data_IF_221429019131
#
_entry.id   IF_221429019131
#
_cell.length_a   1.000
_cell.length_b   1.000
_cell.length_c   1.000
_cell.angle_alpha   90.00
_cell.angle_beta   90.00
_cell.angle_gamma   90.00
#
_symmetry.space_group_name_H-M   'P 1'
#
loop_
_entity.id
_entity.type
_entity.pdbx_description
1 polymer ?
#
# COMPACT_ATOMS: atom_id res chain seq x y z
N UNK A 1 7.84 3.00 20.80
CA UNK A 1 6.27 3.44 20.22
C UNK A 1 6.79 3.99 19.24
N UNK A 2 6.77 2.87 17.99
CA UNK A 2 7.04 3.09 16.62
C UNK A 2 6.24 1.69 15.86
N UNK A 3 5.63 2.32 14.70
CA UNK A 3 5.47 3.16 13.76
C UNK A 3 4.04 3.45 13.15
N UNK A 4 3.60 4.48 14.00
CA UNK A 4 2.55 5.11 12.61
C UNK A 4 2.65 5.78 11.64
N UNK A 5 2.36 5.10 10.18
CA UNK A 5 2.86 5.14 8.90
C UNK A 5 2.59 7.17 9.23
N UNK A 6 3.69 7.95 8.80
CA UNK A 6 3.77 9.02 9.19
C UNK A 6 3.61 9.86 7.44
N UNK A 7 2.85 9.28 6.88
CA UNK A 7 1.92 9.79 5.15
C UNK A 7 0.98 10.67 6.07
N UNK A 8 1.14 11.94 4.96
CA UNK A 8 0.59 13.26 5.75
C UNK A 8 -1.07 13.48 5.02
N UNK A 9 -0.79 12.64 3.27
CA UNK A 9 -1.99 12.49 2.75
C UNK A 9 -2.36 11.20 2.02
N UNK A 10 -2.70 10.17 1.69
CA UNK A 10 -3.30 8.87 0.89
C UNK A 10 -4.25 9.07 -0.48
N UNK A 11 -4.04 8.81 -1.22
CA UNK A 11 -4.57 8.76 -2.15
C UNK A 11 -5.10 7.17 -2.86
N UNK A 12 -5.94 6.85 -3.57
CA UNK A 12 -5.58 5.33 -4.47
C UNK A 12 -6.61 5.21 -5.85
N UNK A 13 -6.16 4.64 -6.82
CA UNK A 13 -7.21 4.09 -7.76
C UNK A 13 -7.28 2.57 -7.13
N UNK A 14 -8.43 2.18 -6.85
CA UNK A 14 -8.46 0.83 -6.51
C UNK A 14 -8.88 0.08 -7.54
N UNK A 15 -8.67 -1.24 -7.49
CA UNK A 15 -8.89 -2.40 -8.37
C UNK A 15 -10.14 -2.95 -8.60
N UNK A 16 -11.03 -1.87 -9.03
CA UNK A 16 -12.34 -2.45 -9.01
C UNK A 16 -13.32 -2.71 -10.31
N UNK A 17 -12.79 -2.18 -11.27
CA UNK A 17 -13.17 -2.44 -12.31
C UNK A 17 -11.93 -3.06 -13.46
N UNK A 18 -12.11 -4.17 -13.72
CA UNK A 18 -11.27 -5.18 -14.66
C UNK A 18 -11.22 -4.35 -16.35
N UNK A 19 -12.23 -3.61 -16.31
CA UNK A 19 -12.27 -2.58 -17.49
C UNK A 19 -11.75 -1.52 -17.90
N UNK A 20 -11.05 -1.03 -16.55
CA UNK A 20 -10.42 -0.04 -16.46
C UNK A 20 -9.20 0.26 -17.37
N UNK A 21 -8.94 0.87 -17.97
CA UNK A 21 -7.71 1.40 -18.73
C UNK A 21 -6.44 1.83 -17.67
N UNK A 22 -5.41 1.22 -17.62
CA UNK A 22 -4.60 1.31 -16.95
C UNK A 22 -4.04 3.33 -17.00
N UNK A 23 -4.08 3.75 -18.56
CA UNK A 23 -3.86 4.97 -18.82
C UNK A 23 -4.83 6.11 -17.73
N UNK A 24 -5.77 5.21 -17.96
CA UNK A 24 -7.04 6.35 -16.83
C UNK A 24 -6.53 6.34 -15.44
N UNK A 25 -6.61 4.99 -15.10
CA UNK A 25 -5.89 4.88 -13.66
C UNK A 25 -4.87 6.08 -13.26
N UNK A 26 -3.52 5.92 -14.04
CA UNK A 26 -2.73 6.59 -14.29
C UNK A 26 -2.62 8.21 -14.33
N UNK A 27 -3.65 8.82 -15.00
CA UNK A 27 -3.76 10.20 -15.03
C UNK A 27 -4.38 10.67 -13.33
N UNK A 28 -5.47 9.65 -13.25
CA UNK A 28 -5.78 10.30 -11.65
C UNK A 28 -4.74 10.33 -11.17
N UNK A 29 -3.95 9.55 -10.83
CA UNK A 29 -2.85 9.48 -10.39
C UNK A 29 -1.73 10.32 -9.97
N UNK A 30 -1.54 10.55 -11.25
CA UNK A 30 -0.50 11.54 -11.55
C UNK A 30 -1.43 12.68 -11.50
N UNK A 31 -2.09 13.64 -12.04
CA UNK A 31 -2.75 14.57 -11.39
C UNK A 31 -3.29 15.18 -9.96
N UNK A 32 -3.11 14.51 -9.33
CA UNK A 32 -3.12 14.68 -7.99
C UNK A 32 -1.87 14.77 -7.08
N UNK A 33 -0.99 13.92 -7.70
CA UNK A 33 0.82 13.82 -7.08
C UNK A 33 1.10 14.80 -7.57
N UNK A 34 0.71 15.62 -8.63
CA UNK A 34 1.57 16.71 -9.31
C UNK A 34 0.89 17.89 -8.17
N UNK A 35 -0.41 18.14 -8.33
CA UNK A 35 -0.85 19.28 -7.07
C UNK A 35 0.05 19.25 -5.65
N UNK A 36 0.04 17.98 -5.06
CA UNK A 36 0.39 17.76 -3.99
C UNK A 36 1.80 18.30 -3.99
N UNK A 37 2.90 17.81 -5.22
CA UNK A 37 4.46 18.38 -5.61
C UNK A 37 4.15 20.10 -5.48
N UNK A 38 2.51 20.73 -6.29
CA UNK A 38 2.78 21.80 -5.95
C UNK A 38 2.87 22.47 -4.77
N UNK A 39 1.49 22.09 -3.79
CA UNK A 39 1.19 22.23 -2.28
C UNK A 39 2.53 22.28 -1.81
N UNK A 40 3.61 21.24 -1.31
CA UNK A 40 4.20 20.68 -0.97
C UNK A 40 5.96 21.77 -1.24
N UNK A 41 5.97 21.97 -2.27
CA UNK A 41 7.09 22.77 -3.08
C UNK A 41 8.30 21.78 -2.64
N UNK A 42 7.82 20.72 -3.71
CA UNK A 42 8.48 19.32 -3.21
C UNK A 42 8.70 18.60 -4.95
N UNK A 43 9.87 17.63 -5.25
CA UNK A 43 10.03 16.98 -6.28
C UNK A 43 9.39 15.38 -6.21
N UNK A 44 8.14 15.43 -6.70
CA UNK A 44 7.36 14.33 -6.78
C UNK A 44 8.36 13.04 -7.03
N UNK A 45 8.27 11.56 -6.38
CA UNK A 45 8.80 10.32 -7.13
C UNK A 45 7.58 9.22 -7.84
N UNK A 46 8.16 8.78 -9.02
CA UNK A 46 7.52 8.00 -9.21
C UNK A 46 8.22 6.23 -8.99
N UNK A 47 7.55 5.51 -8.23
CA UNK A 47 7.97 4.29 -7.84
C UNK A 47 7.86 2.97 -8.71
N UNK A 48 7.92 2.62 -9.09
CA UNK A 48 7.95 1.85 -10.20
C UNK A 48 8.50 -0.02 -9.22
N UNK A 49 8.21 -1.04 -9.79
CA UNK A 49 8.41 -2.65 -9.57
C UNK A 49 9.71 -2.90 -10.34
N UNK A 50 9.76 -2.55 -11.72
CA UNK A 50 11.18 -2.58 -12.80
C UNK A 50 11.27 -1.40 -13.33
N UNK A 51 12.64 -0.89 -14.17
CA UNK A 51 12.82 0.03 -15.06
C UNK A 51 12.41 -0.57 -16.33
N UNK A 52 11.19 -1.37 -16.54
CA UNK A 52 10.92 -1.91 -17.94
C UNK A 52 9.83 -1.22 -18.82
N UNK A 53 10.79 0.31 -18.84
CA UNK A 53 9.50 1.14 -19.80
C UNK A 53 8.36 1.41 -19.46
N UNK A 54 7.42 0.62 -18.96
CA UNK A 54 5.77 1.40 -18.56
C UNK A 54 5.79 2.45 -18.45
N UNK A 55 6.72 3.14 -17.68
CA UNK A 55 6.59 4.48 -18.15
C UNK A 55 6.50 5.15 -18.87
N UNK A 56 6.83 4.54 -20.34
CA UNK A 56 6.94 5.12 -21.41
C UNK A 56 5.99 5.02 -22.23
N UNK A 57 5.55 3.86 -21.84
CA UNK A 57 4.16 3.48 -22.97
C UNK A 57 2.72 4.25 -22.49
N UNK A 58 2.68 4.62 -20.76
CA UNK A 58 1.84 5.44 -20.59
C UNK A 58 2.18 6.64 -20.43
N UNK A 59 1.50 7.63 -21.27
CA UNK A 59 1.40 8.70 -21.69
C UNK A 59 1.80 10.25 -20.21
N UNK A 60 0.87 9.60 -19.43
CA UNK A 60 0.59 10.46 -18.17
C UNK A 60 2.34 10.23 -16.68
N UNK A 61 2.96 9.13 -16.77
CA UNK A 61 3.60 8.43 -16.18
C UNK A 61 5.15 8.89 -17.26
N UNK A 62 4.97 9.24 -18.24
CA UNK A 62 5.87 9.38 -18.80
C UNK A 62 6.28 10.98 -18.96
N UNK A 63 5.27 11.73 -18.70
CA UNK A 63 5.36 13.37 -18.20
C UNK A 63 5.51 13.46 -17.08
N UNK A 64 5.18 12.62 -16.27
CA UNK A 64 5.56 12.80 -14.82
C UNK A 64 7.07 12.28 -14.66
N UNK A 65 7.56 11.23 -15.07
CA UNK A 65 8.91 10.95 -14.72
C UNK A 65 9.90 12.02 -15.84
N UNK A 66 9.42 12.76 -16.51
CA UNK A 66 10.43 13.93 -17.17
C UNK A 66 10.32 14.97 -16.25
N UNK A 67 10.29 15.26 -15.25
CA UNK A 67 9.48 16.22 -14.57
C UNK A 67 9.96 16.08 -13.27
N UNK A 68 10.00 14.17 -12.52
CA UNK A 68 10.02 14.27 -11.48
C UNK A 68 11.38 13.13 -11.17
N UNK A 69 11.66 12.61 -10.30
CA UNK A 69 12.52 11.18 -10.10
C UNK A 69 11.90 10.27 -10.44
N UNK A 70 12.51 9.19 -10.40
CA UNK A 70 11.74 7.57 -11.02
C UNK A 70 12.70 6.86 -10.14
N UNK A 71 12.21 6.04 -9.67
CA UNK A 71 13.09 4.91 -9.09
C UNK A 71 12.59 3.44 -8.82
N UNK A 72 13.12 2.50 -8.27
CA UNK A 72 12.35 1.07 -7.99
C UNK A 72 13.34 0.67 -6.64
N UNK A 73 12.34 0.28 -6.06
CA UNK A 73 13.33 -0.64 -4.74
C UNK A 73 14.97 -1.80 -4.60
N UNK A 74 15.22 -1.64 -6.45
CA UNK A 74 16.60 -1.94 -6.47
C UNK A 74 17.64 -0.93 -7.40
N UNK A 75 17.10 0.18 -7.54
CA UNK A 75 18.09 1.30 -7.93
C UNK A 75 18.57 1.85 -6.73
N UNK A 76 20.32 2.52 -7.37
CA UNK A 76 21.30 2.75 -6.68
C UNK A 76 20.90 4.10 -5.70
N UNK A 77 21.57 4.12 -4.26
CA UNK A 77 21.21 5.05 -3.64
C UNK A 77 21.14 6.51 -3.86
N UNK A 78 21.53 6.81 -4.71
CA UNK A 78 22.15 8.24 -5.36
C UNK A 78 20.80 8.73 -6.42
N UNK A 79 20.03 7.60 -6.84
CA UNK A 79 18.46 7.70 -7.46
C UNK A 79 17.51 8.03 -6.40
N UNK A 80 18.00 7.38 -5.01
CA UNK A 80 16.70 7.65 -4.31
C UNK A 80 16.74 9.13 -3.38
N UNK A 81 18.17 9.56 -3.52
CA UNK A 81 18.39 11.01 -2.92
C UNK A 81 17.67 12.74 -3.72
N UNK A 82 17.19 11.80 -4.69
CA UNK A 82 16.74 12.73 -5.57
C UNK A 82 15.20 13.41 -5.74
N UNK A 83 13.99 12.67 -4.84
CA UNK A 83 13.26 13.17 -4.55
C UNK A 83 13.06 12.42 -2.76
N UNK A 84 13.01 13.46 -1.90
CA UNK A 84 11.96 13.84 -0.97
C UNK A 84 10.40 14.49 -1.10
N UNK A 85 9.25 14.00 -1.57
CA UNK A 85 8.15 14.29 -1.44
C UNK A 85 7.17 13.48 -1.91
N UNK A 86 6.12 14.05 -2.88
CA UNK A 86 5.15 13.24 -2.94
C UNK A 86 5.33 11.99 -3.98
N UNK A 87 4.88 10.79 -3.10
CA UNK A 87 5.01 9.29 -4.31
C UNK A 87 3.71 8.97 -4.88
N UNK A 88 4.52 8.41 -5.71
CA UNK A 88 3.33 7.79 -7.05
C UNK A 88 3.99 6.48 -7.08
N UNK A 89 2.62 5.35 -6.27
CA UNK A 89 3.31 4.09 -6.79
C UNK A 89 2.47 3.67 -8.14
N UNK A 90 2.75 2.78 -8.99
CA UNK A 90 2.25 2.46 -10.32
C UNK A 90 2.54 0.80 -9.53
N UNK A 91 0.81 0.48 -9.49
CA UNK A 91 1.04 -1.02 -9.68
C UNK A 91 1.55 -2.12 -8.78
N UNK A 92 2.34 -1.49 -7.64
CA UNK A 92 3.37 -1.96 -6.70
C UNK A 92 2.83 -3.56 -6.04
N UNK A 93 4.00 -4.27 -6.21
CA UNK A 93 4.38 -5.56 -5.37
C UNK A 93 4.25 -4.82 -4.16
N UNK A 94 4.17 -6.03 -2.98
CA UNK A 94 4.32 -5.92 -1.81
C UNK A 94 5.63 -4.77 -1.13
N UNK A 95 6.51 -5.38 -1.68
CA UNK A 95 8.38 -4.80 -1.58
C UNK A 95 8.09 -3.57 -2.24
N UNK A 96 7.85 -3.16 -3.53
CA UNK A 96 7.47 -1.36 -4.14
C UNK A 96 6.78 -0.58 -3.18
N UNK A 97 5.12 -1.43 -2.58
CA UNK A 97 4.68 -0.77 -2.17
C UNK A 97 5.17 -0.20 -0.54
N UNK A 98 6.05 -1.10 0.14
CA UNK A 98 6.77 -1.34 0.91
C UNK A 98 7.94 0.33 0.96
N UNK A 99 8.52 0.20 -0.01
CA UNK A 99 9.19 0.88 -0.56
C UNK A 99 9.21 2.39 -0.81
N UNK A 100 7.83 2.27 -1.64
CA UNK A 100 6.77 3.69 -1.63
C UNK A 100 6.79 4.21 -0.41
N UNK A 101 6.19 3.42 0.51
CA UNK A 101 5.68 3.68 1.89
C UNK A 101 6.55 4.70 2.97
N UNK A 102 7.99 3.88 2.48
CA UNK A 102 8.89 4.57 3.41
C UNK A 102 9.26 5.80 2.58
N UNK A 103 9.29 6.47 1.32
CA UNK A 103 9.72 7.68 0.69
C UNK A 103 8.95 8.42 0.89
N UNK A 104 7.36 8.30 0.95
CA UNK A 104 6.67 9.31 1.46
C UNK A 104 6.18 9.19 2.50
N UNK A 105 7.08 8.96 3.82
CA UNK A 105 7.00 9.71 5.20
C UNK A 105 7.24 10.83 5.48
N UNK A 106 6.37 11.55 6.31
CA UNK A 106 6.13 12.99 5.86
C UNK A 106 5.41 13.55 5.11
N UNK A 107 5.38 13.25 3.65
CA UNK A 107 4.83 13.32 2.73
C UNK A 107 3.25 12.97 2.35
N UNK A 108 3.16 12.81 1.08
CA UNK A 108 1.92 12.15 0.16
C UNK A 108 2.09 10.74 0.18
N UNK A 109 0.96 9.88 -0.59
CA UNK A 109 1.37 8.96 -1.05
C UNK A 109 0.33 8.57 -2.24
N UNK A 110 0.33 8.65 -3.41
CA UNK A 110 -1.08 8.03 -4.17
C UNK A 110 -0.29 6.11 -4.63
N UNK A 111 -1.34 5.44 -4.72
CA UNK A 111 -1.28 4.12 -5.20
C UNK A 111 -2.24 3.80 -6.28
N UNK A 112 -1.82 2.95 -7.44
CA UNK A 112 -2.57 2.72 -8.59
C UNK A 112 -2.21 1.17 -8.11
N UNK A 113 -3.60 0.74 -7.75
CA UNK A 113 -3.63 -0.74 -7.71
C UNK A 113 -3.72 -1.75 -8.86
N UNK A 114 -4.07 -3.03 -8.82
CA UNK A 114 -3.70 -3.88 -10.07
C UNK A 114 -4.99 -5.21 -9.39
N UNK A 115 -5.75 -6.28 -9.95
CA UNK A 115 -5.94 -7.33 -10.10
C UNK A 115 -4.70 -8.32 -9.47
N UNK A 116 -4.18 -8.22 -9.97
CA UNK A 116 -2.30 -9.09 -9.52
C UNK A 116 -1.73 -8.64 -8.44
N UNK A 117 -2.05 -7.52 -8.10
CA UNK A 117 -0.77 -6.73 -7.17
C UNK A 117 -0.81 -7.28 -5.83
N UNK A 118 -0.37 -6.36 -4.86
CA UNK A 118 -0.47 -6.27 -3.33
C UNK A 118 -1.94 -5.65 -3.35
N UNK A 119 -3.08 -6.37 -2.36
CA UNK A 119 -4.42 -5.76 -2.09
C UNK A 119 -3.74 -4.20 -1.22
N UNK A 120 -4.72 -3.51 -1.33
CA UNK A 120 -3.79 -1.74 -0.50
C UNK A 120 -5.76 -1.73 -0.33
N UNK A 121 -6.76 -1.66 -0.21
CA UNK A 121 -8.10 -1.56 0.00
C UNK A 121 -7.59 -1.28 1.98
N UNK A 122 -7.47 -2.39 2.66
CA UNK A 122 -7.26 -2.11 3.74
C UNK A 122 -6.31 -1.22 4.56
N UNK A 123 -5.33 -0.61 3.33
CA UNK A 123 -4.14 0.45 3.83
C UNK A 123 -4.73 1.56 3.60
N UNK A 124 -5.52 1.44 2.36
CA UNK A 124 -6.73 2.31 1.90
C UNK A 124 -7.47 3.08 3.13
N UNK A 125 -8.05 1.85 3.56
CA UNK A 125 -8.96 2.65 5.05
C UNK A 125 -8.28 2.74 5.79
N UNK A 126 -7.22 2.22 6.29
CA UNK A 126 -6.41 2.75 7.58
C UNK A 126 -6.23 4.09 7.45
N UNK A 127 -5.49 4.50 6.75
CA UNK A 127 -4.78 5.88 6.39
C UNK A 127 -6.31 6.89 5.46
N UNK A 128 -7.36 6.68 5.43
CA UNK A 128 -8.61 7.43 5.12
C UNK A 128 -8.11 7.88 3.72
N UNK A 129 -7.29 6.69 2.41
CA UNK A 129 -7.00 7.36 1.63
C UNK A 129 -8.07 8.17 0.83
N UNK A 130 -8.33 8.63 -0.05
CA UNK A 130 -9.06 9.52 -1.31
C UNK A 130 -9.14 8.10 -2.27
N UNK A 131 -10.09 7.61 -2.86
CA UNK A 131 -10.64 6.88 -3.81
C UNK A 131 -11.07 7.51 -5.37
N UNK A 132 -9.91 7.76 -6.09
CA UNK A 132 -9.92 8.38 -7.01
C UNK A 132 -11.09 8.44 -7.89
N UNK A 133 -11.99 6.74 -7.49
CA UNK A 133 -13.09 6.37 -8.54
C UNK A 133 -14.29 7.22 -7.90
N UNK A 134 -14.19 7.12 -6.60
CA UNK A 134 -15.30 8.15 -5.88
C UNK A 134 -15.16 8.79 -4.55
N UNK A 135 -14.40 10.21 -5.36
CA UNK A 135 -13.85 11.19 -4.78
C UNK A 135 -14.78 11.95 -3.48
N UNK A 136 -15.93 11.98 -3.74
CA UNK A 136 -17.16 12.21 -2.83
C UNK A 136 -17.53 11.01 -1.54
N UNK A 137 -17.02 9.73 -1.56
CA UNK A 137 -17.11 8.43 -0.74
C UNK A 137 -16.12 8.84 0.61
N UNK A 138 -16.56 8.38 1.64
CA UNK A 138 -15.70 8.49 2.72
C UNK A 138 -15.65 6.86 2.48
N UNK A 139 -14.55 6.33 3.45
CA UNK A 139 -14.02 5.16 2.99
C UNK A 139 -14.97 4.31 4.35
N UNK A 140 -15.06 3.04 3.85
CA UNK A 140 -16.18 2.55 5.49
C UNK A 140 -15.12 1.78 6.35
N UNK A 141 -15.36 2.68 7.37
CA UNK A 141 -14.78 1.88 8.47
C UNK A 141 -14.94 0.46 8.64
N UNK A 142 -13.82 0.14 9.54
CA UNK A 142 -13.87 -1.50 9.86
C UNK A 142 -14.72 -1.69 11.28
N UNK A 143 -14.90 -3.24 10.89
CA UNK A 143 -15.66 -3.70 12.01
C UNK A 143 -14.83 -3.52 12.96
N UNK A 144 -15.79 -3.42 13.96
CA UNK A 144 -14.86 -3.16 15.71
C UNK A 144 -14.13 -4.43 15.79
N UNK A 145 -14.52 -5.48 15.83
CA UNK A 145 -13.87 -6.90 16.06
C UNK A 145 -12.69 -7.27 15.23
N UNK A 146 -12.99 -6.88 13.84
CA UNK A 146 -11.91 -7.03 12.65
C UNK A 146 -10.79 -5.64 13.12
N UNK A 147 -11.16 -4.86 13.72
CA UNK A 147 -10.20 -3.49 14.29
C UNK A 147 -9.56 -4.39 15.54
N UNK A 148 -9.89 -4.70 16.69
CA UNK A 148 -9.50 -5.33 17.38
C UNK A 148 -8.48 -6.65 17.29
N UNK A 149 -9.02 -7.38 16.14
CA UNK A 149 -7.66 -8.10 15.74
C UNK A 149 -6.51 -7.96 14.91
N UNK A 150 -6.86 -7.22 14.00
CA UNK A 150 -5.59 -6.12 13.48
C UNK A 150 -4.79 -5.96 14.88
N UNK A 151 -5.33 -5.32 15.64
CA UNK A 151 -4.42 -4.84 16.35
C UNK A 151 -3.66 -5.09 17.70
N UNK A 152 -4.39 -6.66 17.33
CA UNK A 152 -3.59 -8.25 18.34
C UNK A 152 -2.33 -8.44 17.69
N UNK A 153 -3.16 -8.67 16.19
CA UNK A 153 -1.80 -9.00 14.95
C UNK A 153 -0.59 -8.06 15.21
N UNK A 154 -1.05 -7.18 15.25
CA UNK A 154 -0.23 -5.69 14.99
C UNK A 154 0.96 -5.60 16.32
N UNK A 155 0.84 -6.23 17.30
CA UNK A 155 1.53 -6.91 18.40
C UNK A 155 2.45 -7.46 18.29
N UNK A 156 2.03 -8.62 17.68
CA UNK A 156 2.83 -9.93 16.87
C UNK A 156 3.56 -10.11 15.79
N UNK A 157 3.75 -8.74 15.03
CA UNK A 157 4.39 -8.40 13.58
C UNK A 157 6.52 -8.58 14.11
N UNK A 158 6.64 -8.02 15.32
CA UNK A 158 7.82 -7.69 15.47
C UNK A 158 8.58 -8.69 14.80
N UNK A 159 8.10 -9.85 14.97
CA UNK A 159 9.32 -11.24 14.79
C UNK A 159 8.65 -11.88 13.16
N UNK A 160 8.08 -11.00 12.59
CA UNK A 160 7.31 -11.04 10.87
C UNK A 160 6.17 -12.14 11.43
N UNK A 161 5.73 -13.04 12.37
CA UNK A 161 5.05 -14.25 12.62
C UNK A 161 6.34 -15.33 12.04
N UNK A 162 7.41 -14.81 12.18
CA UNK A 162 7.92 -16.51 11.98
C UNK A 162 8.85 -17.08 12.74
N UNK A 163 8.39 -16.72 14.02
CA UNK A 163 8.78 -17.89 15.58
C UNK A 163 7.68 -18.78 15.55
N UNK A 164 7.73 -19.85 16.64
CA UNK A 164 6.41 -20.66 17.00
C UNK A 164 5.29 -19.82 17.62
N UNK A 165 5.71 -18.84 18.88
CA UNK A 165 4.83 -18.30 19.39
C UNK A 165 3.99 -17.42 18.72
N UNK A 166 4.51 -16.64 17.50
CA UNK A 166 4.08 -15.01 16.85
C UNK A 166 3.27 -15.73 16.11
N UNK A 167 3.40 -17.04 15.66
CA UNK A 167 2.19 -18.28 14.30
C UNK A 167 1.44 -18.50 15.36
N UNK A 168 1.79 -19.12 16.43
CA UNK A 168 0.58 -19.60 17.47
C UNK A 168 -0.48 -18.69 17.46
N UNK A 169 -0.48 -17.44 17.97
CA UNK A 169 -1.01 -16.27 18.29
C UNK A 169 -1.82 -16.30 17.47
N UNK A 170 -1.00 -15.48 16.27
CA UNK A 170 -1.68 -14.95 14.55
C UNK A 170 -2.86 -16.35 14.25
N UNK A 171 -2.50 -17.57 14.32
CA UNK A 171 -3.26 -18.51 14.01
C UNK A 171 -4.43 -18.97 15.02
N UNK A 172 -4.25 -18.68 16.21
CA UNK A 172 -5.36 -18.85 16.95
C UNK A 172 -6.49 -17.05 16.65
N UNK A 173 -6.03 -16.35 16.58
CA UNK A 173 -7.03 -14.54 15.92
C UNK A 173 -7.15 -14.66 14.81
N UNK A 174 -6.47 -15.87 13.54
CA UNK A 174 -7.39 -15.77 12.50
C UNK A 174 -8.56 -17.12 12.29
N UNK A 175 -8.28 -17.78 13.22
CA UNK A 175 -9.42 -18.87 13.67
C UNK A 175 -10.49 -18.42 14.33
N UNK A 176 -10.55 -17.34 15.35
CA UNK A 176 -11.30 -16.17 15.65
C UNK A 176 -12.04 -15.07 14.52
N UNK A 177 -11.71 -14.69 13.87
CA UNK A 177 -11.97 -14.46 12.75
C UNK A 177 -12.95 -14.70 11.55
N UNK A 178 -12.18 -16.14 11.41
CA UNK A 178 -13.00 -17.10 10.66
C UNK A 178 -14.38 -17.32 11.13
N UNK A 179 -14.25 -17.73 12.69
CA UNK A 179 -15.40 -18.70 13.09
C UNK A 179 -16.50 -17.11 13.24
N UNK A 180 -16.14 -16.18 13.64
CA UNK A 180 -16.91 -14.83 13.52
C UNK A 180 -17.34 -14.66 12.28
N UNK A 181 -16.82 -15.27 10.98
CA UNK A 181 -17.46 -14.90 9.45
C UNK A 181 -16.59 -13.25 9.34
N UNK A 182 -15.69 -12.85 10.06
CA UNK A 182 -14.99 -11.37 9.60
C UNK A 182 -13.52 -11.80 9.61
N UNK A 183 -13.12 -12.90 8.51
CA UNK A 183 -12.15 -12.99 7.70
C UNK A 183 -11.88 -12.28 6.72
N UNK A 184 -11.30 -11.08 6.81
CA UNK A 184 -11.51 -10.33 5.24
C UNK A 184 -10.18 -10.41 5.12
N UNK A 185 -8.90 -11.23 4.23
CA UNK A 185 -8.11 -11.75 3.92
C UNK A 185 -6.83 -10.62 3.45
N UNK A 186 -7.51 -9.57 2.61
CA UNK A 186 -6.83 -8.46 2.08
C UNK A 186 -6.64 -7.48 2.88
N UNK A 187 -8.00 -6.92 3.17
CA UNK A 187 -7.73 -5.78 4.36
C UNK A 187 -7.23 -6.29 5.47
N UNK A 188 -6.71 -6.96 5.75
CA UNK A 188 -6.12 -7.64 6.96
C UNK A 188 -4.63 -6.94 6.80
N UNK A 189 -4.21 -7.96 5.42
CA UNK A 189 -2.76 -7.38 4.99
C UNK A 189 -2.59 -6.45 5.13
N UNK A 190 -3.17 -5.21 3.95
CA UNK A 190 -3.21 -3.52 3.56
C UNK A 190 -3.05 -3.59 4.95
N UNK A 191 -3.80 -3.02 6.06
CA UNK A 191 -3.90 -2.45 7.20
C UNK A 191 -2.66 -2.57 8.07
N UNK A 192 -1.92 -4.26 8.18
CA UNK A 192 -0.81 -4.26 8.55
C UNK A 192 0.58 -3.85 8.20
N UNK A 193 0.64 -3.66 6.55
CA UNK A 193 1.46 -2.97 6.02
C UNK A 193 1.36 -1.44 6.36
N UNK A 194 0.08 -1.20 6.88
CA UNK A 194 -0.17 0.56 6.41
C UNK A 194 0.22 0.45 8.10
N UNK A 195 0.30 -0.26 8.94
CA UNK A 195 1.28 0.22 10.20
C UNK A 195 2.24 -0.46 10.23
N UNK A 196 3.38 -0.79 9.17
CA UNK A 196 4.70 -1.22 9.34
C UNK A 196 4.88 -2.54 9.01
N UNK A 197 4.36 -3.29 9.36
CA UNK A 197 4.27 -4.54 9.05
C UNK A 197 5.52 -4.89 7.61
N UNK A 198 6.81 -5.28 8.02
CA UNK A 198 7.77 -6.06 7.15
C UNK A 198 6.94 -6.61 5.87
N UNK A 199 7.40 -6.83 4.61
CA UNK A 199 7.06 -7.59 3.85
C UNK A 199 7.20 -9.32 4.25
N UNK A 200 7.90 -9.09 4.74
CA UNK A 200 8.59 -10.53 5.26
C UNK A 200 7.23 -10.88 6.17
N UNK A 201 6.72 -10.29 7.29
CA UNK A 201 5.71 -10.39 7.98
C UNK A 201 4.30 -10.55 7.26
N UNK A 202 4.46 -9.65 6.62
CA UNK A 202 3.01 -9.47 4.93
C UNK A 202 2.66 -10.85 4.38
N UNK A 203 4.03 -11.30 3.63
CA UNK A 203 3.90 -12.73 3.24
C UNK A 203 3.54 -14.05 4.23
N UNK A 204 4.20 -13.86 5.39
CA UNK A 204 4.05 -15.31 6.35
C UNK A 204 2.42 -15.27 6.66
N UNK A 205 1.92 -13.61 7.05
CA UNK A 205 0.56 -13.87 7.15
C UNK A 205 -0.16 -13.96 6.56
N UNK A 206 -0.22 -13.93 5.02
CA UNK A 206 -0.72 -14.37 3.93
C UNK A 206 -0.75 -15.97 3.74
N UNK A 207 0.28 -16.68 4.00
CA UNK A 207 0.55 -17.82 4.61
C UNK A 207 -0.42 -18.56 5.46
N UNK A 208 -0.34 -17.65 6.48
CA UNK A 208 -0.89 -18.36 7.65
C UNK A 208 -2.65 -18.13 7.63
N UNK A 209 -3.34 -17.31 7.08
CA UNK A 209 -4.77 -16.80 6.21
C UNK A 209 -5.33 -18.19 5.56
N UNK A 210 -4.31 -18.40 4.39
CA UNK A 210 -4.54 -19.65 3.34
C UNK A 210 -4.84 -20.59 4.17
N UNK A 211 -3.24 -20.93 4.87
CA UNK A 211 -3.94 -22.60 5.94
C UNK A 211 -5.15 -22.20 6.61
N UNK A 212 -5.47 -21.07 7.29
CA UNK A 212 -6.77 -21.13 8.05
C UNK A 212 -8.10 -20.96 7.14
N UNK A 213 -8.03 -20.92 5.72
CA UNK A 213 -9.09 -20.66 5.12
C UNK A 213 -9.10 -22.63 4.41
N UNK A 214 -7.86 -22.87 4.24
CA UNK A 214 -8.46 -24.39 3.60
C UNK A 214 -8.27 -25.43 4.25
N UNK A 215 -8.58 -24.74 6.22
CA UNK A 215 -9.09 -26.23 6.66
C UNK A 215 -10.55 -26.48 7.27
#
# INVERSE_FOLDING_TARGET
MASASSIVRAAWVPDDDPARDGEIAADLAVKWVRQECVEQSAVGVLVLNTLNDVERQIPSLRRFAAEHAVTTPRASRDRIALGQGPVLAYVPDEKTFGFAASLARGSSLAVVESVHGFPLEGWARQLGAIDFTRPDEQPEPLDAKLAEAINQLDLYKNNGFGDQFGKQQARRILQNLRGAGLLERDVILGVLAAKGASDRAVRNLRKLIDAVCHR
#
